data_IF_342897377115
#
_entry.id   IF_342897377115
#
_cell.length_a   1.000
_cell.length_b   1.000
_cell.length_c   1.000
_cell.angle_alpha   90.00
_cell.angle_beta   90.00
_cell.angle_gamma   90.00
#
_symmetry.space_group_name_H-M   'P 1'
#
loop_
_entity.id
_entity.type
_entity.pdbx_description
1 polymer ?
#
# COMPACT_ATOMS: atom_id res chain seq x y z
N UNK A 1 -8.04 -1.23 11.32
CA UNK A 1 -9.10 -1.43 10.42
C UNK A 1 -10.23 -1.63 10.18
N UNK A 2 -11.09 -1.31 9.74
CA UNK A 2 -12.75 -1.66 9.91
C UNK A 2 -13.01 -2.89 9.14
N UNK A 3 -12.32 -3.45 8.33
CA UNK A 3 -12.86 -4.59 7.21
C UNK A 3 -11.84 -6.04 7.67
N UNK A 4 -11.06 -5.45 8.75
CA UNK A 4 -10.19 -6.95 8.81
C UNK A 4 -8.55 -6.86 8.44
N UNK A 5 -8.12 -6.53 6.95
CA UNK A 5 -7.61 -6.23 6.60
C UNK A 5 -6.45 -5.17 6.68
N UNK A 6 -6.18 -4.69 7.63
CA UNK A 6 -5.48 -3.50 7.60
C UNK A 6 -3.63 -4.33 7.01
N UNK A 7 -3.34 -3.63 5.75
CA UNK A 7 -1.71 -3.71 5.42
C UNK A 7 -0.38 -3.19 6.86
N UNK A 8 0.43 -4.26 7.10
CA UNK A 8 1.82 -3.89 7.43
C UNK A 8 2.52 -2.80 6.91
N UNK A 9 2.95 -1.70 7.01
CA UNK A 9 3.88 -0.85 6.52
C UNK A 9 5.39 -0.82 6.98
N UNK A 10 5.48 -1.09 8.45
CA UNK A 10 6.30 -0.29 9.06
C UNK A 10 7.40 -1.62 9.76
N UNK A 11 7.14 -3.01 9.53
CA UNK A 11 7.85 -4.11 10.06
C UNK A 11 7.75 -5.01 9.02
N UNK A 12 8.52 -6.05 8.39
CA UNK A 12 8.49 -7.07 7.83
C UNK A 12 7.45 -8.19 8.28
N UNK A 13 6.17 -8.28 7.60
CA UNK A 13 5.44 -9.26 7.68
C UNK A 13 6.09 -10.88 7.59
N UNK A 14 6.82 -10.87 7.55
CA UNK A 14 7.13 -12.48 7.63
C UNK A 14 8.12 -12.52 8.50
N UNK A 15 9.45 -11.77 9.01
CA UNK A 15 10.61 -11.71 9.30
C UNK A 15 10.19 -11.21 11.09
N UNK A 16 9.58 -9.57 11.42
CA UNK A 16 9.26 -8.92 12.27
C UNK A 16 10.22 -7.82 12.31
N UNK A 17 11.22 -7.91 11.28
CA UNK A 17 12.67 -7.02 11.04
C UNK A 17 11.98 -5.80 10.99
N UNK A 18 12.63 -4.68 11.71
CA UNK A 18 11.97 -3.64 11.47
C UNK A 18 12.69 -2.72 10.25
N UNK A 19 11.66 -2.36 9.57
CA UNK A 19 12.30 -0.72 8.32
C UNK A 19 13.25 0.23 7.99
N UNK A 20 13.43 1.04 7.03
CA UNK A 20 12.10 0.48 6.48
C UNK A 20 12.19 -0.12 4.96
N UNK A 21 11.22 -0.56 5.16
CA UNK A 21 10.80 -1.72 3.88
C UNK A 21 10.19 -1.50 2.76
N UNK A 22 10.23 -1.56 1.31
CA UNK A 22 9.96 -0.69 0.35
C UNK A 22 9.09 -1.72 -0.88
N UNK A 23 9.66 -3.05 -0.30
CA UNK A 23 9.00 -4.08 -1.06
C UNK A 23 7.75 -4.52 -0.19
N UNK A 24 6.81 -4.38 -1.42
CA UNK A 24 5.39 -4.89 -1.20
C UNK A 24 4.85 -6.29 -1.58
N UNK A 25 4.21 -7.20 -0.81
CA UNK A 25 3.68 -8.16 -0.84
C UNK A 25 2.33 -8.02 -0.59
N UNK A 26 1.28 -8.17 -1.60
CA UNK A 26 0.13 -7.74 -0.71
C UNK A 26 -0.61 -8.92 -0.93
N UNK A 27 -0.11 -10.38 -1.02
CA UNK A 27 -0.68 -11.75 -0.37
C UNK A 27 -0.26 -12.35 0.60
N UNK A 28 1.08 -11.51 1.20
CA UNK A 28 1.59 -11.61 2.73
C UNK A 28 0.88 -10.74 3.73
N UNK A 29 0.27 -9.57 2.78
CA UNK A 29 -0.50 -8.47 3.77
C UNK A 29 0.18 -7.56 4.14
N UNK A 30 1.47 -7.32 3.56
CA UNK A 30 2.23 -5.93 3.58
C UNK A 30 3.43 -5.74 2.98
N UNK A 31 4.36 -5.27 3.77
CA UNK A 31 6.09 -4.76 3.54
C UNK A 31 6.54 -6.05 4.05
N UNK A 32 7.43 -6.56 2.95
CA UNK A 32 8.76 -7.42 3.25
C UNK A 32 10.23 -6.91 3.10
N UNK A 33 10.84 -7.80 4.03
CA UNK A 33 12.73 -7.50 3.65
C UNK A 33 12.73 -7.81 2.43
N UNK A 34 13.81 -6.96 1.83
CA UNK A 34 14.74 -7.79 0.43
C UNK A 34 15.24 -9.25 0.69
N UNK A 35 15.53 -9.83 2.01
CA UNK A 35 16.36 -10.94 2.10
C UNK A 35 14.76 -11.79 2.12
N UNK A 36 13.83 -11.78 2.33
CA UNK A 36 12.17 -12.70 1.66
C UNK A 36 11.78 -12.26 0.86
N UNK A 37 11.94 -10.95 0.24
CA UNK A 37 11.27 -10.61 -0.93
C UNK A 37 11.30 -11.75 -1.78
N UNK A 38 10.21 -12.24 -2.70
CA UNK A 38 10.15 -13.03 -3.83
C UNK A 38 10.82 -12.31 -4.75
N UNK A 39 11.55 -12.68 -6.22
CA UNK A 39 11.95 -12.15 -7.28
C UNK A 39 10.49 -11.43 -7.94
N UNK A 40 11.01 -10.40 -8.35
CA UNK A 40 10.06 -9.42 -9.21
C UNK A 40 9.19 -8.41 -8.19
N UNK A 41 9.34 -8.67 -6.94
CA UNK A 41 8.39 -8.24 -5.67
C UNK A 41 8.77 -6.35 -6.32
N UNK A 42 7.59 -5.66 -6.33
CA UNK A 42 7.42 -4.06 -6.69
C UNK A 42 8.43 -3.41 -5.15
N UNK A 43 8.72 -2.66 -5.43
CA UNK A 43 9.58 -1.30 -4.17
C UNK A 43 8.60 -0.40 -4.97
N UNK A 44 7.73 0.05 -3.85
CA UNK A 44 7.17 1.11 -3.76
C UNK A 44 8.31 2.63 -3.20
N UNK A 45 7.96 3.83 -3.74
CA UNK A 45 8.55 4.93 -3.08
C UNK A 45 8.26 5.25 -1.89
N UNK A 46 9.20 5.52 -1.08
CA UNK A 46 9.35 5.86 0.48
C UNK A 46 8.02 6.94 0.92
N UNK A 47 7.66 8.49 -0.21
CA UNK A 47 6.57 8.66 0.46
C UNK A 47 5.33 8.39 -0.24
N UNK A 48 5.69 6.99 -0.91
CA UNK A 48 3.84 6.37 -1.31
C UNK A 48 4.03 5.40 0.45
N UNK A 49 4.58 5.19 1.00
CA UNK A 49 4.82 4.10 2.21
C UNK A 49 3.97 4.98 3.56
N UNK A 50 4.79 6.28 3.23
CA UNK A 50 4.48 7.42 4.30
C UNK A 50 2.88 7.62 3.93
N UNK A 51 2.70 8.00 2.64
CA UNK A 51 0.86 8.07 2.36
C UNK A 51 -0.01 7.16 2.82
N UNK A 52 0.52 5.80 2.48
CA UNK A 52 -0.41 5.02 3.03
C UNK A 52 -0.61 4.69 4.35
N UNK A 53 0.53 4.66 5.19
CA UNK A 53 0.79 4.67 6.67
C UNK A 53 -0.14 5.73 7.17
N UNK A 54 -0.24 7.29 6.77
CA UNK A 54 -1.04 8.33 6.80
C UNK A 54 -2.39 8.07 6.74
N UNK A 55 -2.95 7.46 5.62
CA UNK A 55 -4.24 6.83 5.58
C UNK A 55 -4.38 6.54 6.65
N UNK A 56 -3.93 5.02 7.05
CA UNK A 56 -4.23 3.76 7.83
C UNK A 56 -4.97 4.35 9.06
N UNK A 57 -3.73 5.73 9.59
CA UNK A 57 -3.86 6.37 11.04
C UNK A 57 -5.24 7.76 10.77
N UNK A 58 -5.43 7.88 9.84
CA UNK A 58 -6.48 9.20 9.24
C UNK A 58 -5.40 10.56 9.85
N UNK A 59 -4.10 10.66 9.67
CA UNK A 59 -3.32 11.66 9.44
C UNK A 59 -3.59 12.92 8.16
N UNK A 60 -4.08 13.30 7.77
CA UNK A 60 -4.84 14.18 6.96
C UNK A 60 -4.11 15.28 6.27
N UNK A 61 -3.21 15.41 7.28
CA UNK A 61 -2.31 16.55 7.35
C UNK A 61 -0.92 15.84 6.27
N UNK A 62 -0.81 14.77 6.59
CA UNK A 62 0.71 13.94 5.80
C UNK A 62 -0.04 13.48 4.62
N UNK A 63 -1.31 13.21 4.20
CA UNK A 63 -2.03 12.81 3.08
C UNK A 63 -1.81 14.20 2.10
N UNK A 64 -2.35 14.93 2.59
CA UNK A 64 -2.85 16.38 1.92
C UNK A 64 -1.23 16.99 1.58
N UNK A 65 -0.20 16.49 2.38
CA UNK A 65 1.08 17.50 1.77
C UNK A 65 1.79 16.17 0.87
N UNK A 66 1.16 14.93 0.58
CA UNK A 66 2.02 13.76 -0.40
C UNK A 66 2.24 14.32 -1.98
N UNK A 67 2.97 14.24 -2.36
CA UNK A 67 3.32 14.45 -3.78
C UNK A 67 2.64 13.65 -4.31
N UNK A 68 2.13 14.10 -6.04
CA UNK A 68 0.86 13.65 -7.10
C UNK A 68 1.95 12.05 -7.14
N UNK A 69 2.96 11.84 -7.79
CA UNK A 69 3.45 10.95 -7.80
C UNK A 69 3.27 9.40 -6.50
N UNK A 70 3.32 10.00 -5.69
CA UNK A 70 2.92 8.76 -4.00
C UNK A 70 1.58 8.63 -4.84
N UNK A 71 1.07 9.61 -4.42
CA UNK A 71 -0.66 9.82 -4.66
C UNK A 71 -1.34 8.66 -5.77
N UNK A 72 -0.23 8.87 -7.41
CA UNK A 72 -0.94 7.76 -8.39
C UNK A 72 -0.60 6.78 -7.88
N UNK A 73 0.66 5.91 -7.45
CA UNK A 73 1.02 4.80 -6.99
C UNK A 73 0.03 4.31 -5.67
N UNK A 74 -0.32 5.24 -4.81
CA UNK A 74 -0.90 4.59 -3.43
C UNK A 74 -2.71 4.40 -4.07
N UNK A 75 -3.08 5.16 -5.39
CA UNK A 75 -4.15 4.50 -5.87
C UNK A 75 -4.08 3.65 -6.11
N UNK A 76 -3.14 3.14 -7.24
CA UNK A 76 -3.12 1.67 -7.49
C UNK A 76 -2.63 0.67 -6.74
N UNK A 77 -1.88 0.98 -5.70
CA UNK A 77 -2.03 -0.28 -4.79
C UNK A 77 -3.48 -0.34 -3.69
N UNK A 78 -4.18 0.88 -3.40
CA UNK A 78 -5.05 0.38 -2.49
C UNK A 78 -6.19 -0.30 -3.38
N UNK A 79 -6.45 -0.55 -4.50
CA UNK A 79 -7.19 -1.29 -5.59
C UNK A 79 -6.51 -2.26 -5.51
N UNK A 80 -5.20 -2.21 -6.14
CA UNK A 80 -5.05 -3.89 -5.98
C UNK A 80 -5.31 -4.98 -4.56
N UNK A 81 -4.36 -3.86 -3.30
CA UNK A 81 -4.74 -4.53 -2.38
C UNK A 81 -5.96 -5.19 -1.74
N UNK A 82 -7.23 -4.19 -2.00
CA UNK A 82 -9.06 -4.28 -1.61
C UNK A 82 -9.55 -5.74 -2.99
N UNK A 83 -8.77 -4.98 -4.35
CA UNK A 83 -9.45 -6.30 -5.17
C UNK A 83 -9.01 -8.17 -4.74
N UNK A 84 -7.63 -8.01 -4.47
CA UNK A 84 -7.23 -9.29 -3.44
C UNK A 84 -7.97 -9.97 -2.51
N UNK A 85 -8.12 -8.80 -1.70
CA UNK A 85 -8.83 -9.62 -0.57
C UNK A 85 -10.80 -9.87 -0.96
N UNK A 86 -10.98 -8.38 -1.48
CA UNK A 86 -12.39 -9.05 -2.13
C UNK A 86 -12.52 -10.12 -2.93
N UNK A 87 -11.89 -10.52 -3.62
CA UNK A 87 -12.17 -11.65 -4.50
C UNK A 87 -12.90 -11.14 -6.10
N UNK A 88 -13.86 -10.52 -5.78
CA UNK A 88 -14.62 -9.63 -7.04
C UNK A 88 -14.05 -8.33 -7.13
N UNK A 89 -14.50 -8.19 -8.61
CA UNK A 89 -13.91 -7.00 -9.10
C UNK A 89 -15.18 -5.83 -8.85
N UNK A 90 -14.51 -4.53 -8.23
CA UNK A 90 -14.99 -3.30 -8.30
C UNK A 90 -15.22 -2.79 -8.96
N UNK A 91 -16.63 -2.66 -10.47
CA UNK A 91 -16.56 -2.36 -11.34
C UNK A 91 -16.46 -0.90 -11.18
N UNK A 92 -17.07 -0.03 -10.58
CA UNK A 92 -16.88 1.34 -10.13
C UNK A 92 -15.61 2.03 -9.99
N UNK A 93 -14.72 1.01 -9.73
CA UNK A 93 -13.34 1.72 -9.59
C UNK A 93 -12.73 2.31 -11.16
N UNK A 94 -12.88 1.39 -12.12
CA UNK A 94 -12.33 1.49 -13.26
C UNK A 94 -13.49 2.91 -14.05
N UNK A 95 -14.56 3.70 -13.30
CA UNK A 95 -14.80 4.92 -13.73
C UNK A 95 -14.38 5.64 -12.63
N UNK A 96 -13.75 5.78 -12.22
CA UNK A 96 -13.06 6.96 -10.92
C UNK A 96 -11.94 7.52 -12.63
N UNK A 97 -12.19 8.72 -12.63
CA UNK A 97 -11.70 9.89 -13.42
C UNK A 97 -10.16 9.72 -12.73
N UNK A 98 -9.17 9.79 -13.78
CA UNK A 98 -7.56 9.38 -13.61
C UNK A 98 -7.15 10.99 -14.07
N UNK A 99 -7.80 11.83 -14.64
CA UNK A 99 -7.29 12.91 -14.99
C UNK A 99 -6.99 14.11 -13.92
N UNK A 100 -7.51 14.16 -12.43
CA UNK A 100 -7.15 15.37 -11.66
C UNK A 100 -5.86 14.95 -11.02
#
# INVERSE_FOLDING_TARGET
AIAGWTPVLDVCVITGEDGPHTALVISAGGVVSDAVAPPGTPHLRPETITLLSALLIGDWAVADASPDGARIEARGIVAAYAQFHLERSIRSLGHIDRTE
#
